data_IF_748167581938
#
_entry.id   IF_748167581938
#
_cell.length_a   1.000
_cell.length_b   1.000
_cell.length_c   1.000
_cell.angle_alpha   90.00
_cell.angle_beta   90.00
_cell.angle_gamma   90.00
#
_symmetry.space_group_name_H-M   'P 1'
#
loop_
_entity.id
_entity.type
_entity.pdbx_description
1 polymer ?
#
# COMPACT_ATOMS: atom_id res chain seq x y z
N UNK A 1 15.65 21.77 7.03
CA UNK A 1 17.01 22.77 7.73
C UNK A 1 15.88 24.15 8.48
N UNK A 2 15.89 24.84 7.10
CA UNK A 2 15.10 26.64 6.85
C UNK A 2 13.58 26.21 7.21
N UNK A 3 13.20 25.44 6.55
CA UNK A 3 11.82 24.77 7.06
C UNK A 3 11.44 24.53 8.38
N UNK A 4 12.23 23.23 8.86
CA UNK A 4 12.27 23.36 10.04
C UNK A 4 12.14 24.31 11.27
N UNK A 5 13.46 25.23 11.16
CA UNK A 5 13.32 25.95 12.22
C UNK A 5 12.46 27.52 12.44
N UNK A 6 11.31 27.48 10.87
CA UNK A 6 10.36 27.90 10.68
C UNK A 6 9.28 27.62 11.81
N UNK A 7 8.92 26.54 11.35
CA UNK A 7 8.03 25.59 12.03
C UNK A 7 7.96 25.56 13.58
N UNK A 8 9.78 25.53 14.56
CA UNK A 8 9.77 25.16 15.80
C UNK A 8 9.46 26.94 16.11
N UNK A 9 9.98 27.72 15.48
CA UNK A 9 9.18 29.76 16.06
C UNK A 9 8.24 29.38 15.48
N UNK A 10 7.38 29.15 14.99
CA UNK A 10 5.71 29.28 15.41
C UNK A 10 5.21 28.47 16.09
N UNK A 11 5.97 27.01 16.34
CA UNK A 11 5.26 26.03 17.40
C UNK A 11 5.48 27.29 18.48
N UNK A 12 6.53 27.66 19.16
CA UNK A 12 7.30 28.21 20.18
C UNK A 12 6.42 29.60 20.48
N UNK A 13 5.83 29.95 19.35
CA UNK A 13 5.55 31.83 19.76
C UNK A 13 3.64 31.58 20.04
N UNK A 14 3.16 30.11 19.43
CA UNK A 14 2.00 30.23 19.46
C UNK A 14 1.29 28.76 20.53
N UNK A 15 2.92 28.13 21.38
CA UNK A 15 2.42 27.01 22.34
C UNK A 15 2.10 27.55 23.58
N UNK A 16 2.35 28.85 24.11
CA UNK A 16 2.13 29.61 25.29
C UNK A 16 0.40 30.68 25.31
N UNK A 17 -0.48 29.98 25.33
CA UNK A 17 -1.35 30.72 25.39
C UNK A 17 -3.13 30.55 24.94
N UNK A 18 -3.69 31.27 24.52
CA UNK A 18 -4.74 31.90 24.04
C UNK A 18 -4.52 31.60 22.77
N UNK A 19 -4.61 30.24 22.00
CA UNK A 19 -3.89 30.64 20.47
C UNK A 19 -5.04 31.07 19.12
N UNK A 20 -4.28 31.46 18.91
CA UNK A 20 -4.94 32.75 17.72
C UNK A 20 -4.90 32.37 16.40
N UNK A 21 -5.62 31.61 15.65
CA UNK A 21 -5.71 30.68 15.37
C UNK A 21 -5.68 31.87 13.51
N UNK A 22 -6.16 33.02 13.77
CA UNK A 22 -6.19 34.06 12.77
C UNK A 22 -4.24 34.31 12.66
N UNK A 23 -4.07 34.60 13.70
CA UNK A 23 -2.37 34.93 13.19
C UNK A 23 -1.53 33.75 12.59
N UNK A 24 -2.24 32.84 13.40
CA UNK A 24 -1.31 31.42 12.93
C UNK A 24 -1.27 31.86 11.57
N UNK A 25 -2.67 31.50 10.58
CA UNK A 25 -2.59 31.73 9.73
C UNK A 25 -1.98 32.65 8.75
N UNK A 26 -2.27 33.83 9.38
CA UNK A 26 -1.54 34.80 8.47
C UNK A 26 -0.09 34.54 8.13
N UNK A 27 0.75 34.40 9.32
CA UNK A 27 2.12 33.97 9.61
C UNK A 27 2.24 32.70 8.53
N UNK A 28 1.33 31.90 8.41
CA UNK A 28 1.43 30.88 7.47
C UNK A 28 1.20 31.19 6.06
N UNK A 29 0.65 32.22 5.72
CA UNK A 29 0.79 32.86 4.80
C UNK A 29 1.44 33.87 4.09
N UNK A 30 2.22 34.39 5.37
CA UNK A 30 3.71 35.45 4.92
C UNK A 30 5.09 34.27 5.32
N UNK A 31 4.79 32.99 5.34
CA UNK A 31 6.11 32.25 5.52
C UNK A 31 5.84 31.70 3.83
N UNK A 32 4.41 30.83 3.63
CA UNK A 32 4.24 30.62 2.21
C UNK A 32 4.90 31.40 1.00
N UNK A 33 4.56 32.90 1.45
CA UNK A 33 4.60 33.79 0.13
C UNK A 33 6.39 33.97 0.08
N UNK A 34 7.16 34.05 1.24
CA UNK A 34 8.61 34.17 1.37
C UNK A 34 8.99 32.95 0.92
N UNK A 35 8.88 31.99 0.79
CA UNK A 35 9.31 30.61 0.65
C UNK A 35 8.65 30.55 -1.25
N UNK A 36 8.35 31.31 -1.74
CA UNK A 36 7.51 31.18 -2.85
C UNK A 36 6.62 30.38 -3.13
N UNK A 37 6.18 29.37 -2.13
CA UNK A 37 4.97 28.58 -2.55
C UNK A 37 3.56 29.16 -2.87
N UNK A 38 3.47 29.09 -4.16
CA UNK A 38 2.12 29.68 -5.23
C UNK A 38 1.11 28.73 -4.07
N UNK A 39 0.28 29.42 -3.47
CA UNK A 39 -0.98 29.26 -2.56
C UNK A 39 -2.20 29.31 -3.93
N UNK A 40 -2.70 28.14 -3.90
CA UNK A 40 -4.00 27.78 -4.78
C UNK A 40 -5.01 28.95 -4.23
N UNK A 41 -5.82 30.03 -5.66
CA UNK A 41 -6.69 30.81 -4.76
C UNK A 41 -7.79 29.80 -4.19
N UNK A 42 -8.31 28.90 -4.19
CA UNK A 42 -9.11 28.14 -3.18
C UNK A 42 -8.88 28.08 -1.67
N UNK A 43 -7.76 28.09 -1.49
CA UNK A 43 -6.89 27.95 -0.29
C UNK A 43 -6.64 29.06 0.61
N UNK A 44 -6.30 30.43 -0.07
CA UNK A 44 -6.27 31.64 0.46
C UNK A 44 -7.79 32.29 0.47
N UNK A 45 -8.69 31.88 -0.40
CA UNK A 45 -10.18 32.57 -0.03
C UNK A 45 -10.56 31.60 1.13
N UNK A 46 -10.17 30.43 1.73
CA UNK A 46 -10.39 29.90 2.79
C UNK A 46 -10.09 30.33 3.98
N UNK A 47 -8.77 30.32 3.49
CA UNK A 47 -8.14 31.05 5.02
C UNK A 47 -8.43 32.62 5.40
N UNK A 48 -8.61 33.51 4.86
CA UNK A 48 -9.80 34.26 4.88
C UNK A 48 -10.86 34.27 5.09
N UNK A 49 -11.99 33.46 5.08
CA UNK A 49 -12.61 33.18 5.38
C UNK A 49 -13.00 32.73 7.38
N UNK A 50 -11.84 31.71 7.49
CA UNK A 50 -11.17 31.31 8.94
C UNK A 50 -11.03 33.01 9.50
N UNK A 51 -10.23 33.60 9.06
CA UNK A 51 -9.40 35.10 9.41
C UNK A 51 -10.91 35.89 9.43
N UNK A 52 -11.94 36.04 9.12
CA UNK A 52 -13.00 36.28 9.26
C UNK A 52 -13.78 36.07 10.11
N UNK A 53 -13.85 35.08 9.79
CA UNK A 53 -14.96 34.06 11.38
C UNK A 53 -14.79 34.61 12.65
N UNK A 54 -13.07 34.53 12.80
CA UNK A 54 -12.16 34.61 13.71
C UNK A 54 -12.10 36.17 14.70
N UNK A 55 -12.12 36.69 13.51
CA UNK A 55 -12.70 38.36 13.60
C UNK A 55 -13.71 38.66 14.15
N UNK A 56 -15.05 37.86 13.36
CA UNK A 56 -16.41 38.32 14.14
C UNK A 56 -17.08 37.64 15.83
N UNK A 57 -15.92 36.87 16.17
CA UNK A 57 -16.34 35.92 16.90
C UNK A 57 -15.70 36.53 18.22
N UNK A 58 -14.56 37.40 17.68
CA UNK A 58 -13.69 38.32 18.84
C UNK A 58 -14.50 39.59 19.04
N UNK A 59 -15.25 39.75 18.30
CA UNK A 59 -16.08 41.26 18.40
C UNK A 59 -17.29 40.75 19.46
N UNK A 60 -17.54 39.63 19.49
CA UNK A 60 -18.84 39.51 20.06
C UNK A 60 -18.70 38.77 21.28
N UNK A 61 -17.29 37.69 21.35
CA UNK A 61 -16.72 37.68 22.97
C UNK A 61 -15.28 37.78 22.60
N UNK A 62 -14.88 38.77 23.11
CA UNK A 62 -12.63 38.91 23.21
C UNK A 62 -12.47 37.99 23.92
N UNK A 63 -12.66 36.93 24.51
CA UNK A 63 -12.33 35.96 25.20
C UNK A 63 -12.10 34.58 25.39
N UNK A 64 -13.32 34.29 23.67
CA UNK A 64 -13.40 32.95 23.33
C UNK A 64 -12.13 32.44 22.75
N UNK A 65 -12.06 31.46 23.13
CA UNK A 65 -10.98 30.33 22.81
C UNK A 65 -11.76 29.41 21.78
N UNK A 66 -11.65 29.98 20.19
CA UNK A 66 -12.23 29.06 18.95
C UNK A 66 -11.88 27.71 19.26
N UNK A 67 -10.19 27.44 19.46
CA UNK A 67 -9.85 26.52 19.09
C UNK A 67 -10.15 25.28 20.33
N UNK A 68 -10.53 25.45 21.40
CA UNK A 68 -10.85 24.73 22.73
C UNK A 68 -12.65 24.52 22.09
N UNK A 69 -13.15 25.01 21.93
CA UNK A 69 -14.56 24.98 21.60
C UNK A 69 -14.63 24.30 20.09
N UNK A 70 -13.64 24.32 19.16
CA UNK A 70 -13.75 23.18 18.34
C UNK A 70 -13.16 21.95 18.63
N UNK A 71 -12.61 22.07 19.66
CA UNK A 71 -12.11 20.66 19.76
C UNK A 71 -12.95 19.32 19.95
N UNK A 72 -13.99 19.11 20.56
CA UNK A 72 -14.56 18.20 20.96
C UNK A 72 -15.52 17.83 19.53
N UNK A 73 -15.96 19.19 18.67
CA UNK A 73 -16.43 18.33 17.10
C UNK A 73 -15.57 17.75 16.14
N UNK A 74 -14.38 18.69 15.91
CA UNK A 74 -13.05 17.73 15.38
C UNK A 74 -13.11 16.55 15.58
N UNK A 75 -12.67 16.11 16.98
CA UNK A 75 -12.73 14.85 17.29
C UNK A 75 -13.54 13.57 17.52
N UNK A 76 -15.21 14.09 17.49
CA UNK A 76 -16.37 13.58 16.90
C UNK A 76 -16.49 13.23 15.32
N UNK A 77 -16.46 14.34 14.63
CA UNK A 77 -16.07 13.94 13.05
C UNK A 77 -14.45 13.03 12.87
N UNK A 78 -13.50 13.33 12.94
CA UNK A 78 -12.49 12.68 12.83
C UNK A 78 -12.43 10.69 13.37
N UNK A 79 -13.28 10.82 14.56
CA UNK A 79 -13.61 9.35 14.75
C UNK A 79 -14.43 8.92 13.95
N UNK A 80 -15.26 9.42 13.16
CA UNK A 80 -16.51 8.98 12.45
C UNK A 80 -15.98 8.70 11.01
N UNK A 81 -14.90 9.83 10.48
CA UNK A 81 -14.15 9.46 9.38
C UNK A 81 -12.90 8.31 9.22
N UNK A 82 -12.48 8.37 10.50
CA UNK A 82 -11.74 6.94 10.47
C UNK A 82 -11.76 5.80 11.48
N UNK A 83 -13.23 5.56 11.35
CA UNK A 83 -13.88 4.46 12.03
C UNK A 83 -13.31 3.55 10.84
N UNK A 84 -12.26 2.73 11.32
CA UNK A 84 -12.02 1.14 11.16
C UNK A 84 -13.45 0.09 10.00
N UNK A 85 -14.54 0.94 10.55
CA UNK A 85 -15.79 0.49 10.16
C UNK A 85 -16.18 0.72 8.01
N UNK A 86 -15.43 1.65 8.11
CA UNK A 86 -15.47 2.39 6.38
C UNK A 86 -14.16 1.06 5.60
N UNK A 87 -13.45 1.12 6.24
CA UNK A 87 -12.24 0.24 5.36
C UNK A 87 -13.17 -1.38 5.37
N UNK A 88 -13.49 -1.67 6.57
CA UNK A 88 -14.07 -3.14 6.61
C UNK A 88 -15.42 -3.22 5.72
N UNK A 89 -16.02 -2.29 5.52
CA UNK A 89 -17.62 -1.96 4.46
C UNK A 89 -16.84 -2.63 3.04
N UNK A 90 -16.12 -1.25 2.79
CA UNK A 90 -14.91 -1.90 1.50
C UNK A 90 -14.45 -3.01 0.89
N UNK A 91 -13.81 -3.64 2.02
CA UNK A 91 -12.56 -4.98 2.02
C UNK A 91 -14.17 -5.93 1.75
N UNK A 92 -15.82 -6.25 2.50
CA UNK A 92 -16.86 -6.92 2.53
C UNK A 92 -17.03 -6.38 0.82
N UNK A 93 -17.40 -5.57 0.59
CA UNK A 93 -18.08 -5.22 -1.19
C UNK A 93 -16.97 -5.37 -2.18
N UNK A 94 -15.71 -5.24 -1.82
CA UNK A 94 -14.89 -5.75 -2.44
C UNK A 94 -14.65 -7.28 -2.72
N UNK A 95 -15.05 -7.91 -1.43
CA UNK A 95 -14.91 -9.79 -1.51
C UNK A 95 -16.05 -10.33 -2.29
N UNK A 96 -17.20 -9.52 -1.65
CA UNK A 96 -18.27 -10.06 -2.93
C UNK A 96 -18.12 -10.18 -4.16
N UNK A 97 -17.78 -8.65 -4.51
CA UNK A 97 -17.58 -8.80 -6.17
C UNK A 97 -16.59 -9.53 -6.96
N UNK A 98 -15.40 -10.07 -5.85
CA UNK A 98 -14.38 -10.97 -6.47
C UNK A 98 -15.11 -12.38 -6.10
N UNK A 99 -15.93 -12.38 -5.45
CA UNK A 99 -17.02 -13.59 -5.06
C UNK A 99 -17.66 -14.76 -6.14
N UNK A 100 -18.48 -13.25 -6.76
CA UNK A 100 -19.46 -13.14 -8.18
C UNK A 100 -18.73 -13.28 -9.07
N UNK A 101 -17.58 -12.66 -8.97
CA UNK A 101 -16.65 -13.00 -10.39
C UNK A 101 -16.37 -13.97 -10.86
N UNK A 102 -15.53 -14.63 -9.20
CA UNK A 102 -15.23 -16.19 -9.72
C UNK A 102 -16.41 -17.00 -9.91
N UNK A 103 -17.56 -16.85 -9.34
CA UNK A 103 -19.03 -17.03 -9.52
C UNK A 103 -19.49 -17.47 -11.05
N UNK A 104 -18.69 -16.31 -11.69
CA UNK A 104 -19.64 -16.24 -13.77
C UNK A 104 -18.24 -16.44 -14.42
N UNK A 105 -16.83 -16.32 -13.87
CA UNK A 105 -15.40 -17.15 -14.42
C UNK A 105 -16.00 -18.52 -14.95
N UNK A 106 -16.14 -19.61 -13.94
CA UNK A 106 -16.32 -20.62 -15.00
C UNK A 106 -17.24 -20.90 -16.12
N UNK A 107 -18.48 -19.82 -15.85
CA UNK A 107 -19.31 -20.27 -17.11
C UNK A 107 -18.80 -19.60 -18.75
N UNK A 108 -17.80 -18.06 -18.23
CA UNK A 108 -17.25 -17.74 -19.56
C UNK A 108 -16.05 -18.86 -19.92
N UNK A 109 -14.79 -19.72 -19.06
CA UNK A 109 -14.04 -20.48 -19.44
C UNK A 109 -14.88 -21.93 -20.10
N UNK A 110 -16.01 -22.16 -19.55
CA UNK A 110 -16.80 -23.33 -20.15
C UNK A 110 -17.11 -23.16 -21.14
N UNK A 111 -17.73 -21.66 -22.04
CA UNK A 111 -18.05 -21.25 -23.08
C UNK A 111 -16.74 -21.17 -23.90
N UNK A 112 -15.40 -20.62 -23.61
CA UNK A 112 -14.34 -20.54 -24.07
C UNK A 112 -13.90 -21.76 -24.62
N UNK A 113 -14.09 -22.88 -23.95
CA UNK A 113 -13.89 -24.34 -23.93
C UNK A 113 -14.23 -25.01 -24.67
N UNK A 114 -15.61 -24.84 -24.75
CA UNK A 114 -16.75 -25.37 -25.62
C UNK A 114 -16.52 -24.86 -27.30
N UNK A 115 -16.16 -23.51 -27.51
CA UNK A 115 -16.03 -22.93 -28.94
C UNK A 115 -14.80 -23.06 -29.42
N UNK A 116 -13.50 -23.75 -28.57
CA UNK A 116 -12.17 -24.14 -28.51
C UNK A 116 -12.64 -25.89 -29.31
N UNK A 117 -13.32 -26.35 -28.97
CA UNK A 117 -13.61 -27.80 -29.05
C UNK A 117 -14.04 -27.93 -30.21
N UNK A 118 -15.34 -26.93 -30.25
CA UNK A 118 -16.12 -27.43 -32.31
C UNK A 118 -15.33 -26.25 -33.01
N UNK A 119 -14.07 -26.12 -32.99
CA UNK A 119 -13.23 -25.09 -33.69
C UNK A 119 -14.06 -24.18 -34.45
N UNK A 120 -15.13 -23.46 -33.43
CA UNK A 120 -15.87 -22.25 -34.12
C UNK A 120 -15.20 -20.85 -34.00
N UNK A 121 -13.86 -21.14 -33.25
CA UNK A 121 -13.34 -19.56 -33.18
C UNK A 121 -12.44 -19.32 -34.72
N UNK A 122 -12.99 -19.04 -35.12
CA UNK A 122 -12.52 -18.30 -36.55
C UNK A 122 -11.55 -17.09 -35.93
N UNK A 123 -10.05 -17.61 -35.39
CA UNK A 123 -9.32 -16.60 -35.53
C UNK A 123 -8.20 -17.28 -36.49
N UNK A 124 -7.86 -16.50 -37.60
CA UNK A 124 -7.14 -17.08 -38.01
C UNK A 124 -5.42 -16.42 -37.76
N UNK A 125 -5.72 -16.95 -36.36
CA UNK A 125 -4.47 -17.05 -35.38
C UNK A 125 -3.74 -18.81 -36.01
N UNK A 126 -3.09 -18.54 -37.04
CA UNK A 126 -1.75 -19.07 -37.37
C UNK A 126 -1.37 -19.77 -36.19
N UNK A 127 -1.74 -21.55 -36.46
CA UNK A 127 -1.83 -22.48 -35.37
C UNK A 127 -0.32 -22.33 -34.88
N UNK A 128 0.59 -21.97 -34.77
CA UNK A 128 2.18 -21.78 -34.39
C UNK A 128 2.01 -21.04 -33.12
N UNK A 129 1.36 -20.25 -32.75
CA UNK A 129 1.21 -19.33 -31.66
C UNK A 129 0.55 -19.83 -30.45
N UNK A 130 -0.86 -21.09 -30.91
CA UNK A 130 -1.28 -21.67 -29.82
C UNK A 130 -0.14 -22.43 -28.77
N UNK A 131 0.62 -23.33 -29.46
CA UNK A 131 1.79 -24.53 -29.17
C UNK A 131 2.72 -23.80 -28.62
N UNK A 132 3.19 -22.62 -28.49
CA UNK A 132 4.05 -21.14 -27.78
C UNK A 132 3.20 -20.66 -26.72
N UNK A 133 1.85 -20.75 -26.31
CA UNK A 133 1.08 -20.58 -25.28
C UNK A 133 1.39 -21.48 -24.32
N UNK A 134 0.94 -22.68 -25.06
CA UNK A 134 0.80 -24.38 -23.98
C UNK A 134 1.99 -24.77 -23.65
N UNK A 135 3.35 -24.40 -24.57
CA UNK A 135 4.54 -24.82 -24.01
C UNK A 135 4.68 -23.52 -22.59
N UNK A 136 4.52 -22.32 -23.03
CA UNK A 136 5.02 -21.01 -21.64
C UNK A 136 4.18 -20.96 -20.65
N UNK A 137 3.07 -22.27 -20.66
CA UNK A 137 2.09 -22.33 -19.40
C UNK A 137 2.52 -23.56 -19.05
N UNK A 138 2.60 -24.82 -19.84
CA UNK A 138 3.63 -25.73 -18.60
C UNK A 138 5.07 -25.17 -18.18
N UNK A 139 5.88 -24.56 -19.13
CA UNK A 139 7.22 -24.19 -18.30
C UNK A 139 6.70 -23.34 -17.08
N UNK A 140 5.65 -22.75 -16.97
CA UNK A 140 4.96 -21.85 -15.72
C UNK A 140 4.63 -22.73 -14.68
N UNK A 141 3.89 -23.67 -14.94
CA UNK A 141 3.40 -24.80 -14.05
C UNK A 141 5.22 -25.27 -13.58
N UNK A 142 5.53 -26.19 -14.16
CA UNK A 142 6.89 -26.84 -13.54
C UNK A 142 7.71 -25.46 -12.64
N UNK A 143 7.50 -24.22 -13.46
CA UNK A 143 8.26 -23.49 -12.19
C UNK A 143 7.46 -23.52 -10.65
N UNK A 144 6.39 -23.25 -10.96
CA UNK A 144 5.58 -23.13 -10.08
C UNK A 144 5.73 -24.26 -8.81
N UNK A 145 5.56 -25.39 -9.60
CA UNK A 145 6.20 -26.55 -8.64
C UNK A 145 7.43 -26.97 -7.91
N UNK A 146 8.22 -26.32 -8.70
CA UNK A 146 9.58 -26.41 -7.75
C UNK A 146 9.87 -25.09 -6.95
N UNK A 147 8.92 -23.82 -6.75
CA UNK A 147 8.95 -22.91 -6.02
C UNK A 147 8.44 -23.41 -5.15
N UNK A 148 6.96 -23.81 -5.04
CA UNK A 148 5.96 -24.62 -4.28
C UNK A 148 6.89 -25.43 -3.64
N UNK A 149 7.66 -26.52 -4.26
CA UNK A 149 8.39 -27.67 -3.52
C UNK A 149 9.70 -26.53 -2.63
N UNK A 150 10.35 -26.06 -3.25
CA UNK A 150 11.12 -25.21 -2.49
C UNK A 150 10.25 -24.46 -1.51
N UNK A 151 9.65 -24.24 -1.60
CA UNK A 151 8.96 -23.03 -0.76
C UNK A 151 8.44 -24.29 1.26
N UNK A 152 7.91 -25.17 0.09
CA UNK A 152 7.72 -26.00 1.71
C UNK A 152 8.64 -26.39 2.32
N UNK A 153 9.90 -27.00 1.32
CA UNK A 153 10.90 -27.39 2.13
C UNK A 153 11.57 -26.31 3.11
N UNK A 154 11.54 -25.11 2.50
CA UNK A 154 12.65 -24.05 3.05
C UNK A 154 11.67 -23.64 4.58
N UNK A 155 10.15 -23.99 4.73
CA UNK A 155 9.25 -23.40 5.50
C UNK A 155 9.15 -24.90 6.80
N UNK A 156 9.09 -26.23 5.87
CA UNK A 156 9.25 -27.26 6.79
C UNK A 156 10.22 -28.30 7.15
N UNK A 157 11.12 -27.83 6.59
CA UNK A 157 12.75 -28.80 6.86
C UNK A 157 13.58 -28.12 8.03
N UNK A 158 13.78 -26.93 6.65
CA UNK A 158 14.77 -25.66 8.07
C UNK A 158 14.81 -25.63 9.20
N UNK A 159 13.46 -25.40 9.52
CA UNK A 159 13.70 -25.29 11.18
C UNK A 159 13.63 -26.36 12.10
N UNK A 160 13.49 -27.68 11.68
CA UNK A 160 13.37 -29.02 12.33
C UNK A 160 14.39 -29.17 12.37
N UNK A 161 15.55 -29.26 11.37
CA UNK A 161 17.20 -29.49 11.52
C UNK A 161 18.11 -28.81 12.48
N UNK A 162 17.31 -27.87 13.07
CA UNK A 162 17.66 -26.90 14.25
C UNK A 162 17.70 -28.10 15.49
N UNK A 163 16.63 -28.82 15.37
CA UNK A 163 16.85 -29.61 17.10
C UNK A 163 17.57 -31.18 16.86
N UNK A 164 18.03 -31.49 16.16
CA UNK A 164 18.43 -32.92 16.26
C UNK A 164 19.69 -33.17 15.07
N UNK A 165 21.37 -32.24 15.67
CA UNK A 165 22.44 -32.55 14.82
C UNK A 165 23.65 -32.08 16.42
N UNK A 166 24.73 -32.97 16.20
CA UNK A 166 25.78 -32.63 16.66
C UNK A 166 26.50 -31.47 16.40
N UNK A 167 26.57 -30.98 17.42
CA UNK A 167 26.98 -29.43 17.09
C UNK A 167 29.08 -29.11 16.54
N UNK A 168 29.39 -28.97 16.17
CA UNK A 168 30.50 -28.95 15.52
C UNK A 168 31.61 -27.65 15.66
N UNK A 169 30.95 -26.40 15.25
CA UNK A 169 31.12 -25.23 15.68
C UNK A 169 30.44 -24.01 15.78
N UNK A 170 29.46 -24.31 16.80
CA UNK A 170 27.99 -23.29 16.76
C UNK A 170 27.03 -23.47 15.63
N UNK A 171 27.22 -24.59 15.02
CA UNK A 171 26.39 -24.30 13.45
C UNK A 171 26.06 -25.74 13.26
N UNK A 172 24.96 -26.23 12.86
CA UNK A 172 24.19 -27.22 13.01
C UNK A 172 24.98 -27.60 11.72
N UNK A 173 25.46 -28.95 11.36
CA UNK A 173 26.20 -29.65 10.20
C UNK A 173 24.88 -30.35 9.12
N UNK A 174 24.04 -30.08 8.92
CA UNK A 174 22.69 -30.19 8.49
C UNK A 174 22.57 -28.80 7.58
N UNK A 175 22.85 -27.48 8.39
CA UNK A 175 22.74 -26.05 8.44
C UNK A 175 23.41 -25.79 6.74
N UNK A 176 24.80 -26.84 6.74
CA UNK A 176 25.23 -26.12 5.97
C UNK A 176 24.96 -27.19 4.29
N UNK A 177 24.35 -28.08 4.13
CA UNK A 177 23.58 -29.03 3.36
C UNK A 177 22.39 -27.72 2.61
N UNK A 178 21.88 -27.36 3.31
CA UNK A 178 20.58 -26.56 3.09
C UNK A 178 20.69 -25.19 2.90
N UNK A 179 22.03 -24.74 3.22
CA UNK A 179 22.99 -23.81 2.28
C UNK A 179 23.09 -23.68 1.09
N UNK A 180 23.51 -25.31 0.88
CA UNK A 180 24.24 -25.42 -0.45
C UNK A 180 23.51 -25.90 -1.23
N UNK A 181 21.92 -26.53 -0.54
CA UNK A 181 21.00 -26.49 -1.41
C UNK A 181 20.02 -25.61 -1.75
N UNK A 182 20.24 -24.40 -1.56
CA UNK A 182 19.89 -23.28 -1.27
C UNK A 182 19.98 -22.01 -2.63
N UNK A 183 21.66 -22.08 -2.51
CA UNK A 183 22.84 -21.18 -3.19
C UNK A 183 22.81 -22.19 -4.31
N UNK A 184 22.48 -23.86 -5.07
CA UNK A 184 22.58 -24.27 -5.76
C UNK A 184 21.07 -24.24 -6.49
N UNK A 185 19.64 -23.89 -5.93
CA UNK A 185 18.76 -23.34 -5.95
C UNK A 185 18.80 -22.35 -6.72
N UNK A 186 18.88 -21.20 -6.00
CA UNK A 186 19.24 -19.70 -6.82
C UNK A 186 20.23 -19.62 -8.07
N UNK A 187 21.19 -20.56 -7.77
CA UNK A 187 22.11 -20.47 -8.91
C UNK A 187 21.64 -20.86 -10.13
N UNK A 188 20.58 -22.28 -10.01
CA UNK A 188 19.87 -22.98 -11.52
C UNK A 188 18.85 -21.78 -11.39
N UNK A 189 18.10 -20.98 -10.48
CA UNK A 189 17.21 -20.26 -10.81
C UNK A 189 17.63 -18.96 -11.70
N UNK A 190 18.72 -18.52 -11.30
CA UNK A 190 19.84 -17.21 -12.30
C UNK A 190 20.09 -18.11 -13.77
N UNK A 191 20.41 -18.47 -13.35
CA UNK A 191 21.22 -19.55 -14.71
C UNK A 191 19.94 -19.99 -15.55
N UNK A 192 18.61 -20.02 -15.25
CA UNK A 192 17.37 -20.25 -16.04
C UNK A 192 17.03 -18.94 -16.41
N UNK A 193 17.23 -17.94 -15.66
CA UNK A 193 16.62 -16.48 -15.82
C UNK A 193 17.55 -15.92 -17.24
N UNK A 194 18.76 -16.31 -16.87
CA UNK A 194 19.57 -15.36 -17.55
C UNK A 194 20.14 -16.09 -19.14
N UNK A 195 19.18 -17.20 -19.85
CA UNK A 195 19.60 -18.30 -20.64
C UNK A 195 18.74 -17.22 -21.87
N UNK A 196 19.26 -16.16 -22.70
CA UNK A 196 18.52 -15.90 -23.81
C UNK A 196 17.95 -17.13 -24.52
N UNK A 197 16.98 -17.44 -25.10
CA UNK A 197 16.15 -17.58 -26.19
C UNK A 197 17.08 -17.77 -26.95
#
# INVERSE_FOLDING_TARGET
VQLDMAVERFLAQHSTGKLRISLALMDFMALARQQKITLPADLSLLFKAFITADGVLRRVDPDLDLVQLATPMIHEQVREHYNMHAIKERATYLAAEFYDLAADTPGALRLLLHRLRHGRIGVDMELRHLDKVAKSLELAAVRLCVALVTAAFALGLAPRLFDFGPIWLGIPLFAWFGLIATVMGCALLLYWLFKPK
#
